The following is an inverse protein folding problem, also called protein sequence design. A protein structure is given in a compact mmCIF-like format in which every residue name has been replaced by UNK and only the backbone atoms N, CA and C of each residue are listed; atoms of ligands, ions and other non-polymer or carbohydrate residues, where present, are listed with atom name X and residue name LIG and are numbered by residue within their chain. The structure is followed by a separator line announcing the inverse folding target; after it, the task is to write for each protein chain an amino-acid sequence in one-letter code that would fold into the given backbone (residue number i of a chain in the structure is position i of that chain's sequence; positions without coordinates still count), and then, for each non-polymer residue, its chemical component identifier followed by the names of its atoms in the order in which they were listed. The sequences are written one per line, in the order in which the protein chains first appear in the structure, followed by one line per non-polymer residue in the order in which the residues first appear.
data_IF_038163413356
#
_entry.id   IF_038163413356
#
_cell.length_a   1.000
_cell.length_b   1.000
_cell.length_c   1.000
_cell.angle_alpha   90.00
_cell.angle_beta   90.00
_cell.angle_gamma   90.00
#
_symmetry.space_group_name_H-M   'P 1'
#
loop_
_entity.id
_entity.type
_entity.pdbx_description
1 polymer ?
#
# COMPACT_ATOMS: atom_id res chain seq x y z
N UNK A 1 20.10 -11.08 -20.42
CA UNK A 1 19.25 -11.03 -19.21
C UNK A 1 20.02 -10.66 -18.42
N UNK A 2 21.87 -11.55 -18.14
CA UNK A 2 21.86 -11.47 -16.92
C UNK A 2 22.10 -10.71 -16.01
N UNK A 3 22.70 -9.23 -16.29
CA UNK A 3 23.16 -7.90 -15.82
C UNK A 3 22.02 -7.15 -15.14
N UNK A 4 20.62 -7.81 -14.55
CA UNK A 4 19.51 -6.45 -14.22
C UNK A 4 19.50 -7.27 -12.49
N UNK A 5 19.74 -6.35 -11.63
CA UNK A 5 19.21 -6.79 -9.89
C UNK A 5 17.63 -7.04 -9.88
N UNK A 6 17.67 -8.09 -9.56
CA UNK A 6 16.22 -8.76 -9.50
C UNK A 6 15.49 -7.22 -8.43
N UNK A 7 14.36 -6.50 -9.06
CA UNK A 7 13.64 -5.30 -8.37
C UNK A 7 11.94 -5.99 -7.79
N UNK A 8 11.82 -7.14 -7.98
CA UNK A 8 10.46 -8.02 -8.00
C UNK A 8 10.67 -9.22 -7.58
N UNK A 9 10.08 -9.40 -6.65
CA UNK A 9 9.42 -10.87 -6.37
C UNK A 9 9.65 -12.30 -7.78
N UNK A 10 9.13 -11.75 -8.33
CA UNK A 10 8.93 -11.71 -9.99
C UNK A 10 10.59 -12.16 -10.58
N UNK A 11 11.12 -11.33 -10.53
CA UNK A 11 12.23 -11.21 -11.04
C UNK A 11 13.46 -12.48 -10.42
N UNK A 12 13.06 -12.50 -9.05
CA UNK A 12 14.24 -13.38 -8.38
C UNK A 12 13.13 -15.08 -8.43
N UNK A 13 11.87 -15.37 -8.41
CA UNK A 13 11.55 -16.73 -8.98
C UNK A 13 12.05 -16.54 -9.89
N UNK A 14 11.52 -16.08 -11.28
CA UNK A 14 12.39 -15.81 -12.30
C UNK A 14 13.76 -16.68 -12.88
N UNK A 15 14.57 -15.77 -11.74
CA UNK A 15 15.96 -15.40 -11.55
C UNK A 15 16.40 -17.05 -11.27
N UNK A 16 15.81 -17.77 -10.65
CA UNK A 16 16.10 -18.83 -9.70
C UNK A 16 15.30 -19.85 -10.65
N UNK A 17 13.94 -19.75 -11.38
CA UNK A 17 12.94 -21.08 -11.85
C UNK A 17 13.43 -20.87 -12.94
N UNK A 18 13.94 -19.77 -14.31
CA UNK A 18 14.12 -20.20 -15.83
C UNK A 18 13.48 -20.55 -16.61
N UNK A 19 12.03 -20.03 -16.23
CA UNK A 19 11.24 -20.68 -16.85
C UNK A 19 9.94 -20.30 -17.33
N UNK A 20 9.52 -20.30 -18.45
CA UNK A 20 8.02 -19.81 -18.96
C UNK A 20 6.63 -20.14 -18.05
N UNK A 21 5.59 -19.31 -18.62
CA UNK A 21 4.46 -19.26 -17.51
C UNK A 21 3.90 -20.62 -16.89
N UNK A 22 3.68 -21.27 -18.67
CA UNK A 22 3.53 -22.59 -18.21
C UNK A 22 4.39 -24.01 -17.37
N UNK A 23 5.49 -23.46 -17.55
CA UNK A 23 6.49 -24.26 -16.88
C UNK A 23 6.82 -24.00 -15.64
N UNK A 24 6.33 -22.84 -15.23
CA UNK A 24 6.33 -22.56 -13.80
C UNK A 24 5.34 -23.02 -13.38
N UNK A 25 3.92 -23.24 -13.45
CA UNK A 25 2.80 -23.91 -13.00
C UNK A 25 3.45 -25.48 -13.04
N UNK A 26 3.87 -26.06 -13.82
CA UNK A 26 4.22 -27.24 -13.89
C UNK A 26 5.27 -27.76 -12.69
N UNK A 27 6.24 -26.91 -12.83
CA UNK A 27 7.22 -26.85 -11.87
C UNK A 27 6.79 -26.83 -10.44
N UNK A 28 5.51 -25.92 -9.98
CA UNK A 28 5.21 -25.67 -8.59
C UNK A 28 4.41 -26.65 -8.52
N UNK A 29 3.67 -27.38 -9.33
CA UNK A 29 3.00 -28.69 -9.42
C UNK A 29 3.82 -29.89 -9.02
N UNK A 30 4.66 -30.09 -10.06
CA UNK A 30 5.81 -31.47 -9.55
C UNK A 30 6.70 -31.18 -8.27
N UNK A 31 6.42 -29.88 -7.29
CA UNK A 31 6.95 -29.97 -5.95
C UNK A 31 6.13 -29.85 -4.99
N UNK A 32 4.76 -29.63 -5.21
CA UNK A 32 3.72 -29.72 -4.57
C UNK A 32 3.42 -31.14 -4.41
N UNK A 33 3.27 -31.85 -5.46
CA UNK A 33 3.71 -33.62 -5.14
C UNK A 33 4.91 -34.09 -4.92
N UNK A 34 6.28 -33.48 -4.67
CA UNK A 34 7.06 -34.20 -4.57
C UNK A 34 6.83 -33.65 -2.78
N UNK A 35 6.20 -32.61 -2.25
CA UNK A 35 6.41 -32.35 -0.79
C UNK A 35 4.83 -33.26 -0.55
N UNK A 36 4.15 -33.80 -1.24
CA UNK A 36 2.80 -34.63 -0.73
C UNK A 36 3.87 -35.84 -0.27
N UNK A 37 4.50 -36.13 -0.85
CA UNK A 37 5.18 -37.63 -0.67
C UNK A 37 6.48 -37.53 1.04
N UNK A 38 6.69 -36.21 0.92
CA UNK A 38 7.66 -36.26 2.47
C UNK A 38 6.33 -36.16 3.20
N UNK A 39 4.81 -35.51 3.02
CA UNK A 39 4.43 -34.88 4.26
C UNK A 39 3.47 -36.56 4.61
N UNK A 40 3.36 -37.05 3.56
CA UNK A 40 2.86 -38.82 4.35
C UNK A 40 3.38 -39.35 4.76
N UNK A 41 4.69 -39.50 4.89
CA UNK A 41 6.09 -40.19 4.98
C UNK A 41 6.13 -39.77 6.66
N UNK A 42 5.64 -38.58 6.87
CA UNK A 42 5.66 -37.61 8.37
C UNK A 42 4.39 -37.72 9.21
N UNK A 43 4.69 -38.97 9.99
CA UNK A 43 3.67 -38.73 11.12
C UNK A 43 2.98 -37.93 11.73
N UNK A 44 3.65 -36.71 11.65
CA UNK A 44 3.52 -35.32 12.92
C UNK A 44 3.13 -34.27 12.19
N UNK A 45 2.53 -34.78 10.79
CA UNK A 45 1.62 -33.50 9.81
C UNK A 45 0.59 -33.89 10.53
N UNK A 46 -0.16 -32.08 10.36
CA UNK A 46 -1.20 -31.95 11.05
C UNK A 46 -2.67 -32.24 9.83
N UNK A 47 -3.75 -32.75 9.81
CA UNK A 47 -4.84 -32.55 8.82
C UNK A 47 -4.74 -31.59 8.16
N UNK A 48 -5.01 -29.93 8.67
CA UNK A 48 -5.02 -29.05 8.28
C UNK A 48 -4.09 -28.72 6.99
N UNK A 49 -2.45 -29.33 7.28
CA UNK A 49 -1.36 -29.04 6.19
C UNK A 49 -1.27 -30.13 5.37
N UNK A 50 -1.74 -31.59 5.41
CA UNK A 50 -2.39 -32.46 4.08
C UNK A 50 -3.91 -31.50 3.30
N UNK A 51 -4.41 -31.37 4.18
CA UNK A 51 -5.70 -30.71 3.42
C UNK A 51 -5.20 -29.20 2.55
N UNK A 52 -4.40 -28.39 3.14
CA UNK A 52 -3.66 -27.45 2.29
C UNK A 52 -3.24 -27.59 1.29
N UNK A 53 -2.25 -28.82 1.48
CA UNK A 53 -1.84 -29.06 0.35
C UNK A 53 -2.30 -29.84 -0.83
N UNK A 54 -3.14 -30.67 -0.51
CA UNK A 54 -4.42 -31.60 -1.49
C UNK A 54 -5.32 -30.18 -2.07
N UNK A 55 -5.54 -28.94 -1.55
CA UNK A 55 -6.40 -28.09 -2.24
C UNK A 55 -5.23 -27.47 -2.68
N UNK A 56 -4.04 -27.20 -3.10
CA UNK A 56 -3.01 -26.62 -3.93
C UNK A 56 -2.73 -27.49 -4.75
N UNK A 57 -2.49 -28.59 -4.87
CA UNK A 57 -2.22 -29.66 -5.62
C UNK A 57 -3.38 -29.46 -6.45
N UNK A 58 -4.63 -29.93 -6.03
CA UNK A 58 -5.85 -29.51 -7.15
C UNK A 58 -6.07 -28.36 -7.96
N UNK A 59 -5.53 -27.16 -7.16
CA UNK A 59 -5.80 -25.51 -8.20
C UNK A 59 -4.40 -26.03 -9.18
N UNK A 60 -3.25 -26.35 -9.24
CA UNK A 60 -2.14 -26.28 -9.78
C UNK A 60 -2.71 -27.57 -11.02
N UNK A 61 -3.47 -28.72 -10.79
CA UNK A 61 -3.58 -29.70 -11.80
C UNK A 61 -4.25 -29.06 -12.70
N UNK A 62 -5.46 -28.05 -12.07
CA UNK A 62 -6.28 -27.90 -12.89
C UNK A 62 -6.45 -26.41 -13.40
N UNK A 63 -5.31 -25.30 -13.25
CA UNK A 63 -4.48 -24.86 -14.07
C UNK A 63 -3.95 -25.25 -15.06
N UNK A 64 -3.08 -26.19 -14.82
CA UNK A 64 -2.51 -26.93 -15.44
C UNK A 64 -2.78 -27.40 -16.87
N UNK A 65 -4.03 -27.93 -16.55
CA UNK A 65 -5.15 -28.93 -17.16
C UNK A 65 -5.47 -27.70 -18.53
N UNK A 66 -5.75 -26.59 -18.11
CA UNK A 66 -7.08 -24.93 -18.30
C UNK A 66 -5.53 -24.80 -19.54
N UNK A 67 -4.33 -23.87 -18.86
CA UNK A 67 -3.05 -23.77 -19.58
C UNK A 67 -3.27 -24.49 -21.17
N UNK A 68 -2.88 -25.68 -20.78
CA UNK A 68 -2.41 -26.99 -21.51
C UNK A 68 -3.40 -27.30 -22.59
N UNK A 69 -5.18 -26.94 -22.68
CA UNK A 69 -5.99 -26.50 -23.50
C UNK A 69 -6.51 -25.25 -24.46
N UNK A 70 -5.46 -24.57 -23.73
CA UNK A 70 -5.58 -22.68 -24.03
C UNK A 70 -4.32 -22.88 -25.26
N UNK A 71 -4.68 -22.43 -26.40
CA UNK A 71 -3.78 -21.85 -27.54
C UNK A 71 -2.65 -20.97 -27.15
N UNK A 72 -3.08 -20.25 -26.49
CA UNK A 72 -2.79 -19.14 -26.06
C UNK A 72 -1.42 -19.21 -24.86
N UNK A 73 -0.23 -18.21 -25.55
CA UNK A 73 1.01 -18.24 -24.82
C UNK A 73 0.80 -17.45 -23.36
N UNK A 74 0.85 -18.28 -22.47
CA UNK A 74 0.75 -17.20 -21.27
C UNK A 74 2.54 -17.05 -20.69
N UNK A 75 2.53 -15.67 -20.21
CA UNK A 75 4.01 -14.80 -20.18
C UNK A 75 3.98 -15.69 -18.58
N UNK A 76 4.75 -15.73 -18.19
CA UNK A 76 5.09 -16.04 -16.47
C UNK A 76 4.38 -15.29 -15.84
N UNK A 77 4.28 -13.59 -16.10
CA UNK A 77 3.53 -12.74 -15.18
C UNK A 77 2.01 -12.79 -15.11
N UNK A 78 1.65 -13.24 -16.10
CA UNK A 78 0.20 -13.95 -16.09
C UNK A 78 -0.02 -15.12 -15.93
N UNK A 79 0.80 -15.94 -15.73
CA UNK A 79 0.75 -17.66 -14.59
C UNK A 79 0.79 -17.42 -13.52
N UNK A 80 1.89 -16.70 -13.31
CA UNK A 80 1.74 -16.36 -11.67
C UNK A 80 0.67 -15.75 -10.80
N UNK A 81 0.36 -14.66 -11.61
CA UNK A 81 -1.06 -13.41 -11.16
C UNK A 81 -2.17 -14.38 -11.23
N UNK A 82 -2.07 -15.47 -12.22
CA UNK A 82 -3.35 -16.34 -12.48
C UNK A 82 -3.29 -17.52 -10.93
N UNK A 83 -2.26 -17.75 -10.91
CA UNK A 83 -1.96 -19.10 -9.68
C UNK A 83 -2.53 -18.60 -8.59
N UNK A 84 -2.13 -16.99 -7.98
CA UNK A 84 -2.19 -16.23 -6.83
C UNK A 84 -3.47 -15.93 -6.65
N UNK A 85 -3.84 -16.27 -7.90
CA UNK A 85 -5.66 -15.50 -8.18
C UNK A 85 -6.43 -16.85 -7.89
N UNK A 86 -6.34 -17.62 -8.07
CA UNK A 86 -6.81 -19.11 -8.33
C UNK A 86 -6.44 -19.52 -6.46
N UNK A 87 -5.02 -19.50 -6.16
CA UNK A 87 -4.99 -19.76 -4.53
C UNK A 87 -5.64 -18.91 -3.55
N UNK A 88 -5.78 -17.50 -3.68
CA UNK A 88 -6.94 -17.05 -3.11
C UNK A 88 -8.13 -17.21 -3.08
N UNK A 89 -9.05 -17.57 -4.18
CA UNK A 89 -9.79 -17.91 -4.00
C UNK A 89 -10.13 -19.45 -3.34
N UNK A 90 -9.41 -20.47 -3.25
CA UNK A 90 -9.66 -21.80 -2.79
C UNK A 90 -9.73 -21.47 -0.87
N UNK A 91 -11.04 -22.63 -0.85
CA UNK A 91 -11.10 -22.64 0.67
C UNK A 91 -10.94 -23.82 1.12
N UNK A 92 -9.80 -24.04 2.12
CA UNK A 92 -9.59 -25.53 2.88
C UNK A 92 -10.53 -25.74 3.90
N UNK A 93 -11.46 -27.00 3.51
CA UNK A 93 -12.45 -27.23 4.80
C UNK A 93 -12.00 -27.90 5.74
N UNK A 94 -12.11 -27.38 6.85
CA UNK A 94 -11.69 -28.66 8.20
C UNK A 94 -12.78 -29.53 8.28
N UNK A 95 -12.22 -30.56 8.46
CA UNK A 95 -13.05 -31.90 8.47
C UNK A 95 -12.79 -32.11 10.45
N UNK A 96 -13.76 -31.16 11.41
CA UNK A 96 -13.89 -31.27 12.27
C UNK A 96 -14.73 -32.66 12.87
N UNK A 97 -14.04 -33.03 14.36
CA UNK A 97 -14.36 -34.26 15.05
C UNK A 97 -15.25 -34.04 15.74
N UNK A 98 -16.70 -34.11 15.58
CA UNK A 98 -17.71 -33.78 16.47
C UNK A 98 -17.94 -33.30 17.44
N UNK A 99 -17.55 -34.63 18.27
CA UNK A 99 -17.58 -34.97 19.74
C UNK A 99 -16.40 -35.01 20.74
N UNK A 100 -15.14 -34.29 20.22
CA UNK A 100 -14.30 -34.42 21.35
C UNK A 100 -13.41 -32.93 20.20
N UNK A 101 -12.88 -32.30 21.11
CA UNK A 101 -12.35 -31.34 21.29
C UNK A 101 -12.63 -29.87 21.07
N UNK A 102 -11.49 -29.04 20.60
CA UNK A 102 -12.47 -27.64 20.05
C UNK A 102 -12.78 -27.73 18.68
N UNK A 103 -14.01 -27.37 18.88
CA UNK A 103 -14.54 -27.08 17.36
C UNK A 103 -14.13 -25.72 16.55
N UNK A 104 -13.73 -25.67 15.34
CA UNK A 104 -13.60 -24.22 14.65
C UNK A 104 -14.54 -24.58 13.22
N UNK A 105 -15.57 -23.45 13.86
CA UNK A 105 -16.96 -23.77 12.66
C UNK A 105 -17.12 -22.44 12.29
N UNK A 106 -17.87 -22.25 10.85
CA UNK A 106 -18.62 -21.27 10.60
C UNK A 106 -20.00 -20.99 10.90
N UNK A 107 -20.96 -19.92 11.37
CA UNK A 107 -22.20 -19.79 12.14
C UNK A 107 -23.38 -20.81 11.31
N UNK A 108 -22.98 -21.29 10.41
CA UNK A 108 -24.15 -21.71 9.92
C UNK A 108 -23.60 -23.27 10.24
N UNK A 109 -22.53 -23.57 10.46
CA UNK A 109 -22.66 -25.15 10.63
C UNK A 109 -22.82 -25.20 12.75
N UNK A 110 -22.41 -24.58 13.28
CA UNK A 110 -23.26 -24.43 14.36
C UNK A 110 -24.84 -24.93 14.49
N UNK A 111 -25.52 -25.32 13.19
CA UNK A 111 -26.88 -25.21 13.16
C UNK A 111 -27.58 -26.72 13.92
N UNK A 112 -28.33 -26.95 15.09
CA UNK A 112 -29.07 -27.98 15.66
C UNK A 112 -27.92 -28.22 16.83
N UNK A 113 -26.47 -27.30 16.90
CA UNK A 113 -25.46 -27.48 17.77
C UNK A 113 -25.65 -26.65 19.10
N UNK A 114 -25.24 -27.19 20.11
CA UNK A 114 -25.22 -26.22 21.65
C UNK A 114 -23.95 -26.46 22.12
N UNK A 115 -23.52 -25.59 22.63
CA UNK A 115 -22.53 -24.88 22.83
C UNK A 115 -22.02 -24.18 24.38
N UNK A 116 -21.57 -25.07 25.43
CA UNK A 116 -21.34 -24.58 26.82
C UNK A 116 -20.70 -23.01 27.08
N UNK A 117 -19.39 -23.13 25.86
CA UNK A 117 -18.20 -22.79 25.51
C UNK A 117 -18.14 -21.71 24.63
N UNK A 118 -18.29 -20.51 24.17
CA UNK A 118 -18.26 -20.04 22.84
C UNK A 118 -17.08 -18.81 22.31
N UNK A 119 -16.56 -19.07 21.87
CA UNK A 119 -15.24 -18.03 21.19
C UNK A 119 -15.92 -17.57 19.81
N UNK A 120 -16.43 -16.12 19.93
CA UNK A 120 -16.45 -15.91 18.61
C UNK A 120 -15.16 -14.97 18.18
N UNK A 121 -14.64 -15.19 17.26
CA UNK A 121 -13.41 -14.23 16.50
C UNK A 121 -13.57 -13.26 15.12
N UNK A 122 -13.25 -11.99 15.56
CA UNK A 122 -13.32 -11.28 14.84
C UNK A 122 -15.15 -10.37 14.38
N UNK A 123 -15.78 -10.42 15.64
CA UNK A 123 -16.98 -9.89 15.94
C UNK A 123 -17.02 -7.99 15.62
N UNK A 124 -16.81 -7.58 14.47
CA UNK A 124 -16.55 -6.20 13.63
C UNK A 124 -17.84 -6.32 12.80
N UNK A 125 -18.10 -5.07 12.52
CA UNK A 125 -19.29 -4.92 11.40
C UNK A 125 -18.81 -5.08 10.06
N UNK A 126 -19.45 -5.71 9.53
CA UNK A 126 -18.94 -6.12 7.96
C UNK A 126 -18.31 -7.54 8.16
N UNK A 127 -18.13 -8.21 9.10
CA UNK A 127 -17.61 -9.62 9.10
C UNK A 127 -19.01 -10.43 10.10
N UNK A 128 -19.44 -9.75 11.13
CA UNK A 128 -20.32 -10.21 11.86
C UNK A 128 -21.13 -9.46 12.30
N UNK A 129 -22.49 -8.86 11.54
CA UNK A 129 -23.17 -9.90 9.86
C UNK A 129 -21.90 -9.40 8.87
N UNK A 130 -21.74 -10.38 7.99
CA UNK A 130 -20.99 -10.29 7.04
C UNK A 130 -21.68 -9.68 6.20
N UNK A 131 -21.00 -8.69 5.28
CA UNK A 131 -21.87 -7.81 4.06
C UNK A 131 -22.00 -8.92 2.52
N UNK A 132 -22.57 -9.11 2.76
CA UNK A 132 -23.77 -10.23 1.49
C UNK A 132 -23.98 -9.34 0.75
N UNK A 133 -22.94 -8.43 -0.30
CA UNK A 133 -23.61 -7.93 -1.21
C UNK A 133 -24.34 -9.04 -2.43
N UNK A 134 -25.07 -9.60 -2.50
CA UNK A 134 -25.68 -10.30 -3.61
C UNK A 134 -25.64 -9.72 -5.00
N UNK A 135 -24.60 -10.04 -5.98
CA UNK A 135 -24.38 -9.64 -7.44
C UNK A 135 -25.34 -10.71 -7.97
N UNK A 136 -26.14 -9.59 -8.45
CA UNK A 136 -27.67 -9.98 -9.16
C UNK A 136 -27.84 -8.89 -10.05
N UNK A 137 -28.63 -9.80 -11.56
CA UNK A 137 -28.91 -9.19 -12.68
C UNK A 137 -30.32 -9.04 -12.74
N UNK A 138 -30.85 -8.82 -11.53
CA UNK A 138 -32.38 -8.77 -11.63
C UNK A 138 -32.18 -7.51 -9.88
N UNK A 139 -32.94 -6.38 -10.73
CA UNK A 139 -32.55 -5.12 -9.74
C UNK A 139 -33.63 -5.48 -8.30
N UNK A 140 -33.01 -5.16 -7.70
CA UNK A 140 -33.88 -4.45 -6.06
C UNK A 140 -35.17 -4.63 -6.19
N UNK A 141 -35.29 -3.57 -6.78
CA UNK A 141 -36.93 -3.39 -6.31
C UNK A 141 -37.84 -4.64 -6.86
N UNK A 142 -37.54 -5.09 -7.97
CA UNK A 142 -38.22 -6.41 -8.76
C UNK A 142 -38.09 -7.88 -7.60
N UNK A 143 -36.80 -7.94 -7.20
CA UNK A 143 -36.77 -8.78 -6.61
C UNK A 143 -37.35 -8.60 -4.99
N UNK A 144 -37.45 -7.57 -4.52
CA UNK A 144 -38.30 -7.51 -3.33
C UNK A 144 -39.92 -7.32 -3.64
N UNK A 145 -40.53 -7.29 -4.90
CA UNK A 145 -41.94 -7.01 -5.20
C UNK A 145 -42.07 -8.44 -5.37
N UNK A 146 -41.54 -9.52 -5.79
CA UNK A 146 -41.54 -10.96 -6.29
C UNK A 146 -41.20 -11.91 -5.61
N UNK A 147 -40.84 -11.51 -4.23
CA UNK A 147 -40.35 -12.25 -3.04
C UNK A 147 -39.22 -13.10 -2.87
N UNK A 148 -38.27 -12.61 -3.97
CA UNK A 148 -37.21 -12.95 -4.41
C UNK A 148 -36.22 -12.68 -3.27
N UNK A 149 -35.06 -13.73 -2.77
CA UNK A 149 -34.10 -13.22 -1.52
C UNK A 149 -33.23 -12.37 -1.85
N UNK A 150 -33.13 -11.34 -0.88
CA UNK A 150 -32.88 -9.94 -1.10
C UNK A 150 -31.35 -9.94 0.16
N UNK A 151 -30.65 -9.07 0.07
CA UNK A 151 -29.35 -9.04 1.28
C UNK A 151 -29.75 -9.51 2.38
N UNK A 152 -30.87 -8.71 2.86
CA UNK A 152 -31.83 -8.63 4.18
C UNK A 152 -31.93 -9.80 4.97
N UNK A 153 -32.71 -11.01 3.98
CA UNK A 153 -32.51 -12.27 4.66
C UNK A 153 -31.39 -13.06 5.35
N UNK A 154 -30.40 -12.99 4.44
CA UNK A 154 -28.87 -13.82 4.75
C UNK A 154 -28.72 -12.64 5.98
N UNK A 155 -28.44 -11.76 5.87
CA UNK A 155 -28.43 -10.71 7.61
C UNK A 155 -28.93 -11.23 8.53
N UNK A 156 -30.60 -11.60 8.38
CA UNK A 156 -32.28 -12.55 9.45
C UNK A 156 -31.34 -13.51 9.53
N UNK A 157 -31.13 -14.49 8.56
CA UNK A 157 -30.66 -15.62 9.07
C UNK A 157 -29.10 -15.78 9.83
N UNK A 158 -28.36 -14.91 9.51
CA UNK A 158 -26.94 -14.89 10.15
C UNK A 158 -27.34 -14.49 11.94
N UNK A 159 -28.60 -13.24 12.20
CA UNK A 159 -28.76 -13.22 13.05
C UNK A 159 -29.56 -13.92 13.99
N UNK A 160 -30.53 -14.34 13.53
CA UNK A 160 -31.16 -15.93 13.92
C UNK A 160 -30.27 -16.59 14.35
N UNK A 161 -29.11 -17.38 13.95
CA UNK A 161 -28.31 -18.30 14.07
C UNK A 161 -27.12 -17.75 15.33
N UNK A 162 -26.88 -16.10 15.49
CA UNK A 162 -26.41 -15.37 15.93
C UNK A 162 -27.47 -15.63 17.86
N UNK A 163 -28.29 -15.08 17.85
CA UNK A 163 -29.11 -15.30 18.78
C UNK A 163 -29.04 -16.85 19.23
N UNK A 164 -29.63 -17.95 18.39
CA UNK A 164 -30.12 -18.93 18.53
C UNK A 164 -28.66 -19.72 19.66
N UNK A 165 -27.52 -19.32 19.19
CA UNK A 165 -26.40 -19.88 19.57
C UNK A 165 -25.99 -19.48 21.45
N UNK A 166 -26.69 -18.32 21.69
CA UNK A 166 -26.56 -17.76 22.75
C UNK A 166 -27.50 -18.58 24.05
N UNK A 167 -28.20 -19.12 23.42
CA UNK A 167 -29.29 -19.61 24.24
C UNK A 167 -28.97 -20.68 25.25
N UNK A 168 -28.06 -21.78 24.53
CA UNK A 168 -28.04 -22.94 25.28
C UNK A 168 -26.10 -22.34 25.98
N UNK A 169 -25.66 -21.86 25.74
CA UNK A 169 -23.90 -21.02 26.73
C UNK A 169 -24.40 -20.91 27.67
N UNK A 170 -22.85 -20.91 28.53
CA UNK A 170 -22.66 -20.32 29.82
C UNK A 170 -21.53 -19.45 29.50
N UNK A 171 -21.16 -19.67 28.52
CA UNK A 171 -19.97 -18.31 28.18
C UNK A 171 -19.66 -18.65 26.89
N UNK A 172 -19.87 -16.77 26.44
CA UNK A 172 -19.73 -16.63 25.45
C UNK A 172 -18.49 -15.11 25.44
N UNK A 173 -17.08 -15.37 24.86
CA UNK A 173 -16.32 -14.61 24.38
C UNK A 173 -16.45 -14.02 23.14
N UNK A 174 -16.47 -12.60 22.81
CA UNK A 174 -16.11 -11.79 21.74
C UNK A 174 -14.66 -11.25 21.61
N UNK A 175 -14.61 -11.11 20.14
CA UNK A 175 -13.06 -10.62 20.12
C UNK A 175 -13.07 -9.62 18.79
N UNK A 176 -12.66 -8.69 19.11
CA UNK A 176 -13.41 -7.04 17.54
C UNK A 176 -12.27 -6.84 17.80
N UNK A 177 -11.45 -6.06 16.37
CA UNK A 177 -10.45 -5.12 16.42
C UNK A 177 -10.90 -3.72 16.17
N UNK A 178 -10.26 -2.78 17.23
CA UNK A 178 -10.31 -1.45 17.74
C UNK A 178 -9.49 -0.45 16.94
N UNK A 179 -8.56 -1.19 16.62
CA UNK A 179 -7.48 -0.20 15.85
C UNK A 179 -7.46 0.65 14.10
N UNK A 180 -7.08 1.66 14.46
CA UNK A 180 -7.50 2.35 13.35
C UNK A 180 -6.57 2.13 12.07
N UNK A 181 -5.36 0.75 12.30
CA UNK A 181 -4.68 0.78 11.09
C UNK A 181 -4.36 -0.03 10.12
N UNK A 182 -5.89 -0.94 9.91
CA UNK A 182 -6.47 -1.59 8.95
C UNK A 182 -7.41 -1.50 8.00
N UNK A 183 -7.59 -1.82 6.72
CA UNK A 183 -8.55 -2.49 5.83
C UNK A 183 -9.25 -3.53 6.44
N UNK A 184 -10.42 -2.68 7.08
CA UNK A 184 -11.52 -3.52 7.44
C UNK A 184 -12.55 -2.45 8.41
N UNK A 185 -14.04 -2.68 8.36
CA UNK A 185 -14.36 -2.05 9.46
C UNK A 185 -13.97 -2.63 10.88
N UNK A 186 -13.34 -1.57 11.59
CA UNK A 186 -13.04 -1.27 12.69
C UNK A 186 -14.01 -1.08 14.09
N UNK A 187 -15.32 -1.10 13.44
CA UNK A 187 -16.73 -1.08 14.26
C UNK A 187 -16.97 -2.13 14.75
N UNK A 188 -17.35 -2.14 15.95
CA UNK A 188 -17.77 -3.50 17.28
C UNK A 188 -19.03 -3.56 15.98
N UNK A 189 -19.39 -5.35 15.93
CA UNK A 189 -20.40 -6.03 15.78
C UNK A 189 -22.04 -5.02 16.01
N UNK A 190 -22.66 -4.61 14.99
CA UNK A 190 -24.52 -4.37 15.43
C UNK A 190 -24.69 -5.45 16.20
N UNK A 191 -24.60 -6.25 16.46
CA UNK A 191 -25.07 -7.81 17.03
C UNK A 191 -24.46 -7.99 18.79
N UNK A 192 -23.53 -7.39 18.97
CA UNK A 192 -22.43 -6.88 20.30
C UNK A 192 -23.53 -5.53 20.69
N UNK A 193 -23.85 -4.57 20.04
CA UNK A 193 -24.19 -3.49 21.00
C UNK A 193 -26.09 -4.05 21.28
N UNK A 194 -26.48 -5.00 20.41
CA UNK A 194 -27.68 -4.75 20.55
C UNK A 194 -27.90 -5.81 22.18
N UNK A 195 -26.80 -6.53 21.93
CA UNK A 195 -26.65 -7.40 23.48
C UNK A 195 -26.77 -6.57 24.57
N UNK A 196 -25.69 -5.54 24.49
CA UNK A 196 -25.36 -4.85 25.42
C UNK A 196 -26.57 -3.80 25.86
N UNK A 197 -27.10 -3.32 25.22
CA UNK A 197 -28.30 -2.87 25.05
C UNK A 197 -30.06 -3.14 25.31
N UNK A 198 -30.17 -4.18 24.58
CA UNK A 198 -31.15 -4.72 24.49
C UNK A 198 -31.48 -5.83 25.60
N UNK A 199 -30.89 -6.81 25.25
CA UNK A 199 -30.83 -8.20 25.58
C UNK A 199 -30.32 -8.26 27.79
N UNK A 200 -29.07 -7.40 27.63
CA UNK A 200 -28.59 -7.38 29.41
C UNK A 200 -29.58 -6.52 30.05
N UNK A 201 -30.35 -5.61 29.83
CA UNK A 201 -31.55 -4.60 30.67
C UNK A 201 -32.54 -5.59 30.90
N UNK A 202 -33.05 -6.55 29.89
CA UNK A 202 -34.33 -7.33 29.77
C UNK A 202 -34.06 -8.79 30.59
N UNK A 203 -32.86 -9.30 30.92
CA UNK A 203 -32.16 -10.09 31.75
C UNK A 203 -31.01 -10.36 32.44
N UNK A 204 -31.52 -9.38 33.98
CA UNK A 204 -30.38 -8.99 35.08
C UNK A 204 -29.73 -10.74 35.59
N UNK A 205 -30.21 -11.63 34.65
CA UNK A 205 -29.41 -13.20 35.36
C UNK A 205 -27.93 -12.98 34.18
N UNK A 206 -27.89 -11.71 32.99
CA UNK A 206 -26.52 -12.24 32.44
C UNK A 206 -25.51 -10.98 33.18
N UNK A 207 -24.32 -11.50 33.01
CA UNK A 207 -22.89 -10.48 33.63
C UNK A 207 -22.27 -10.54 31.86
N UNK A 208 -22.13 -8.78 31.70
CA UNK A 208 -21.67 -8.43 30.46
C UNK A 208 -20.66 -7.61 31.11
N UNK A 209 -19.68 -8.04 30.54
CA UNK A 209 -18.36 -7.55 30.55
C UNK A 209 -17.41 -6.61 29.22
N UNK A 210 -17.12 -5.56 28.73
CA UNK A 210 -15.77 -5.45 28.11
C UNK A 210 -14.59 -4.78 28.29
N UNK A 211 -14.01 -5.35 27.86
CA UNK A 211 -12.11 -5.42 27.88
C UNK A 211 -11.31 -5.01 26.96
N UNK A 212 -10.72 -3.95 27.18
CA UNK A 212 -9.82 -3.54 25.78
C UNK A 212 -8.50 -4.24 25.83
N UNK A 213 -7.95 -5.09 25.04
CA UNK A 213 -7.00 -5.72 25.45
C UNK A 213 -5.61 -4.99 24.45
N UNK A 214 -4.59 -4.81 25.08
CA UNK A 214 -3.51 -4.33 24.04
C UNK A 214 -2.61 -5.51 24.80
N UNK A 215 -2.33 -5.57 23.05
CA UNK A 215 -1.57 -7.22 22.90
C UNK A 215 -0.23 -5.96 22.98
N UNK A 216 0.84 -6.76 23.59
CA UNK A 216 2.18 -6.23 23.26
C UNK A 216 2.95 -6.80 21.98
N UNK A 217 2.85 -6.08 20.87
CA UNK A 217 3.44 -6.21 20.07
C UNK A 217 4.53 -6.57 20.32
N UNK A 218 4.70 -8.28 20.41
CA UNK A 218 5.88 -9.61 20.22
C UNK A 218 6.20 -8.64 18.98
N UNK A 219 6.93 -7.66 19.14
CA UNK A 219 7.92 -8.06 18.22
C UNK A 219 8.82 -8.47 18.66
N UNK A 220 9.30 -10.21 18.32
CA UNK A 220 10.50 -10.61 18.21
C UNK A 220 11.59 -9.45 17.90
N UNK A 221 12.12 -8.88 19.18
CA UNK A 221 13.00 -8.16 19.12
C UNK A 221 14.41 -9.24 18.31
N UNK A 222 14.33 -9.54 17.08
CA UNK A 222 15.32 -9.95 16.73
C UNK A 222 16.07 -8.45 16.32
N UNK A 223 16.35 -7.96 17.89
CA UNK A 223 17.90 -7.06 17.88
C UNK A 223 19.50 -7.77 17.41
N UNK A 224 19.08 -8.45 16.36
CA UNK A 224 20.12 -8.65 15.57
C UNK A 224 20.69 -7.14 15.27
N UNK A 225 21.55 -6.37 15.70
CA UNK A 225 21.80 -5.11 14.86
C UNK A 225 22.39 -5.30 13.90
N UNK A 226 22.01 -5.16 13.01
CA UNK A 226 22.16 -5.05 11.27
C UNK A 226 23.97 -4.49 11.19
N UNK A 227 24.49 -5.21 11.06
CA UNK A 227 26.10 -4.78 10.89
C UNK A 227 26.23 -5.12 9.00
N UNK A 228 26.43 -3.66 8.75
CA UNK A 228 26.95 -3.90 7.44
C UNK A 228 28.22 -4.07 7.70
N UNK A 229 28.90 -5.29 6.93
CA UNK A 229 30.55 -5.29 6.73
C UNK A 229 30.76 -4.28 5.34
N UNK A 230 32.42 -3.96 5.81
CA UNK A 230 33.09 -2.92 4.82
C UNK A 230 33.51 -3.92 3.86
N UNK A 231 33.11 -4.62 3.07
CA UNK A 231 33.62 -5.43 2.15
C UNK A 231 34.12 -4.73 0.95
N UNK A 232 35.04 -5.53 0.16
CA UNK A 232 35.26 -4.56 -1.19
C UNK A 232 33.75 -4.13 -2.35
N UNK A 233 33.09 -5.11 -2.15
CA UNK A 233 31.29 -4.74 -2.65
C UNK A 233 30.67 -3.67 -2.24
N UNK A 234 30.19 -3.82 -0.85
CA UNK A 234 29.82 -1.88 -0.36
C UNK A 234 30.78 -1.25 -0.82
N UNK A 235 31.72 -1.00 0.15
CA UNK A 235 32.77 -0.13 -0.75
C UNK A 235 33.05 0.31 -1.77
N UNK A 236 33.18 -0.55 -3.03
CA UNK A 236 33.05 0.00 -4.55
C UNK A 236 32.21 1.13 -4.46
N UNK A 237 30.89 0.40 -4.23
CA UNK A 237 29.80 0.93 -4.69
C UNK A 237 29.34 2.51 -3.59
N UNK A 238 30.14 2.79 -2.39
CA UNK A 238 30.14 3.85 -1.99
C UNK A 238 30.99 4.64 -2.66
N UNK A 239 32.47 4.53 -2.82
CA UNK A 239 32.77 5.36 -4.07
C UNK A 239 32.34 5.64 -5.43
N UNK A 240 31.72 4.51 -6.17
CA UNK A 240 30.85 4.84 -7.32
C UNK A 240 29.92 5.74 -7.24
N UNK A 241 29.11 6.14 -5.88
CA UNK A 241 28.05 6.67 -5.42
C UNK A 241 28.56 8.55 -5.07
N UNK A 242 29.98 8.27 -4.47
CA UNK A 242 30.58 9.26 -4.44
C UNK A 242 31.06 10.27 -5.28
N UNK A 243 31.53 9.48 -6.44
CA UNK A 243 31.56 9.69 -7.81
C UNK A 243 30.64 10.19 -8.30
N UNK A 244 29.43 9.78 -8.64
CA UNK A 244 28.53 10.00 -9.53
C UNK A 244 27.56 11.56 -8.67
N UNK A 245 27.63 11.59 -7.68
CA UNK A 245 27.49 12.79 -7.01
C UNK A 245 26.26 12.85 -5.47
N UNK A 246 26.24 13.09 -4.57
CA UNK A 246 25.52 12.84 -3.41
C UNK A 246 24.61 13.90 -3.19
N UNK A 247 23.36 13.66 -3.31
CA UNK A 247 22.72 14.72 -3.20
C UNK A 247 22.12 15.23 -1.88
N UNK A 248 21.67 16.33 -1.64
CA UNK A 248 21.22 16.44 -0.48
C UNK A 248 20.20 15.95 0.32
N UNK A 249 19.48 14.95 -0.32
CA UNK A 249 18.44 14.10 0.13
C UNK A 249 19.05 12.81 0.32
N UNK A 250 20.30 12.28 -0.10
CA UNK A 250 21.25 11.26 0.29
C UNK A 250 21.76 11.52 1.40
N UNK A 251 22.50 12.56 1.65
CA UNK A 251 22.93 13.02 2.77
C UNK A 251 22.27 12.96 4.01
N UNK A 252 21.34 13.95 4.18
CA UNK A 252 20.08 13.60 4.80
C UNK A 252 20.01 12.34 5.37
N UNK A 253 19.47 10.78 4.25
CA UNK A 253 19.36 9.97 4.58
C UNK A 253 20.24 9.29 5.46
N UNK A 254 21.29 9.60 5.18
CA UNK A 254 22.55 9.27 5.93
C UNK A 254 22.50 9.56 7.09
N UNK A 255 22.70 10.38 7.26
CA UNK A 255 22.50 11.76 8.73
C UNK A 255 21.54 10.93 9.84
N UNK A 256 20.06 10.77 9.09
CA UNK A 256 18.97 10.27 9.83
C UNK A 256 18.96 8.69 10.37
N UNK A 257 19.75 8.32 9.05
CA UNK A 257 19.71 6.52 9.17
C UNK A 257 21.02 6.17 8.36
N UNK A 258 21.97 5.67 8.85
CA UNK A 258 22.98 5.20 7.65
C UNK A 258 22.49 3.88 6.88
N UNK A 259 21.85 2.96 7.62
CA UNK A 259 21.24 1.75 7.30
C UNK A 259 20.10 2.08 6.23
N UNK A 260 20.03 3.08 6.48
CA UNK A 260 18.41 3.75 5.26
C UNK A 260 19.40 3.78 4.15
N UNK A 261 20.37 4.75 4.06
CA UNK A 261 21.28 5.45 2.98
C UNK A 261 21.84 4.54 2.38
N UNK A 262 22.01 3.18 3.07
CA UNK A 262 22.89 2.02 2.63
C UNK A 262 22.17 1.26 2.06
N UNK A 263 20.58 0.74 2.39
CA UNK A 263 19.93 -0.06 1.06
C UNK A 263 19.28 0.99 0.38
N UNK A 264 18.52 2.41 0.61
CA UNK A 264 18.32 2.94 -0.52
C UNK A 264 19.52 3.27 -1.79
N UNK A 265 20.83 3.49 -1.72
CA UNK A 265 21.39 4.23 -2.37
C UNK A 265 22.49 3.14 -2.78
N UNK A 266 23.02 2.77 -1.73
CA UNK A 266 24.36 1.38 -2.10
C UNK A 266 23.85 0.10 -2.60
N UNK A 267 22.82 -0.42 -2.19
CA UNK A 267 21.90 -1.61 -2.15
C UNK A 267 20.87 -1.00 -3.21
N UNK A 268 20.44 0.02 -3.85
CA UNK A 268 19.37 0.69 -4.74
C UNK A 268 18.05 -0.08 -4.67
N UNK A 269 17.78 -0.46 -3.04
CA UNK A 269 16.47 -0.79 -2.81
C UNK A 269 15.53 0.28 -2.65
N UNK A 270 14.21 0.07 -3.80
CA UNK A 270 13.68 1.12 -3.94
C UNK A 270 12.08 0.11 -3.59
N UNK A 271 11.10 0.87 -2.57
CA UNK A 271 9.96 0.48 -2.08
C UNK A 271 9.22 0.02 -3.75
N UNK A 272 8.30 -0.69 -4.58
CA UNK A 272 7.76 -1.63 -5.14
C UNK A 272 7.38 0.69 -5.60
N UNK A 273 6.92 0.55 -7.19
CA UNK A 273 6.45 1.44 -7.76
C UNK A 273 5.13 1.37 -7.75
N UNK A 274 4.02 1.57 -7.07
CA UNK A 274 2.75 1.77 -7.13
C UNK A 274 2.25 2.55 -7.94
N UNK A 275 1.65 2.09 -9.08
CA UNK A 275 0.53 3.02 -10.09
C UNK A 275 -0.44 3.22 -9.30
N UNK A 276 0.07 4.68 -8.84
CA UNK A 276 -1.29 5.03 -7.55
C UNK A 276 -2.34 5.70 -8.73
N UNK A 277 -3.81 5.28 -8.25
CA UNK A 277 -4.48 5.92 -9.23
C UNK A 277 -5.36 6.91 -8.09
N UNK A 278 -4.89 7.73 -7.48
CA UNK A 278 -4.64 8.93 -6.86
C UNK A 278 -3.41 9.95 -6.43
N UNK A 279 -3.72 10.75 -6.55
CA UNK A 279 -2.74 12.17 -6.42
C UNK A 279 -2.12 12.18 -5.03
N UNK A 280 -1.12 11.21 -4.56
CA UNK A 280 -0.63 11.39 -3.56
C UNK A 280 0.33 12.64 -3.31
N UNK A 281 0.88 12.73 -1.95
CA UNK A 281 1.54 14.06 -1.66
C UNK A 281 2.74 14.36 -2.66
N UNK A 282 3.46 12.87 -2.85
CA UNK A 282 4.88 13.47 -3.93
C UNK A 282 4.37 13.85 -5.43
N UNK A 283 3.21 13.10 -5.78
CA UNK A 283 2.99 13.66 -7.04
C UNK A 283 2.27 15.30 -6.97
N UNK A 284 1.17 15.61 -6.31
CA UNK A 284 0.85 16.80 -6.16
C UNK A 284 2.46 17.78 -5.90
N UNK A 285 3.84 17.57 -4.56
CA UNK A 285 4.65 18.10 -5.07
C UNK A 285 5.36 18.69 -6.77
N UNK A 286 5.46 17.23 -7.25
CA UNK A 286 6.35 17.48 -8.50
C UNK A 286 5.75 18.43 -9.72
N UNK A 287 4.20 18.23 -9.19
CA UNK A 287 3.26 19.22 -10.39
C UNK A 287 3.74 20.34 -9.72
N UNK A 288 3.76 20.67 -8.70
CA UNK A 288 3.87 22.11 -8.56
C UNK A 288 5.46 22.89 -8.58
N UNK A 289 6.27 22.06 -8.21
CA UNK A 289 7.54 22.45 -8.55
C UNK A 289 7.71 22.57 -10.26
N UNK A 290 6.77 21.43 -11.20
CA UNK A 290 7.16 21.92 -13.00
C UNK A 290 6.55 22.79 -13.52
N UNK A 291 5.46 23.95 -12.88
CA UNK A 291 4.48 24.84 -12.81
C UNK A 291 5.34 25.71 -12.74
N UNK A 292 5.84 26.18 -11.53
CA UNK A 292 6.65 27.38 -11.21
C UNK A 292 7.67 26.91 -11.91
N UNK A 293 8.56 26.17 -12.48
CA UNK A 293 9.51 26.09 -13.61
C UNK A 293 9.09 26.76 -14.56
N UNK A 294 8.42 26.47 -15.14
CA UNK A 294 7.41 26.86 -16.48
C UNK A 294 7.47 28.17 -16.15
N UNK A 295 6.69 29.11 -15.18
CA UNK A 295 6.56 30.23 -15.07
C UNK A 295 7.56 31.25 -14.84
N UNK A 296 8.51 30.74 -14.30
CA UNK A 296 10.25 31.66 -13.88
C UNK A 296 10.60 31.69 -15.02
N UNK A 297 11.24 30.66 -16.01
CA UNK A 297 11.92 30.03 -16.59
C UNK A 297 11.87 30.98 -17.62
N UNK A 298 10.74 32.71 -18.32
CA UNK A 298 11.94 33.56 -19.03
C UNK A 298 12.29 34.32 -18.66
N UNK A 299 12.45 34.91 -17.34
CA UNK A 299 13.24 35.30 -16.56
C UNK A 299 14.68 35.00 -15.67
N UNK A 300 14.53 33.69 -16.43
CA UNK A 300 16.61 33.32 -16.01
C UNK A 300 17.25 34.17 -16.67
N UNK A 301 18.51 34.52 -16.33
CA UNK A 301 19.54 35.56 -16.08
C UNK A 301 19.24 37.30 -15.95
N UNK A 302 17.59 37.55 -15.86
CA UNK A 302 17.04 38.91 -15.69
C UNK A 302 16.44 39.27 -14.63
N UNK A 303 15.80 40.53 -14.35
CA UNK A 303 15.37 41.40 -13.55
C UNK A 303 13.73 40.61 -13.49
N UNK A 304 13.19 40.07 -12.26
CA UNK A 304 12.06 39.25 -12.06
C UNK A 304 10.89 40.79 -12.34
N UNK A 305 10.32 41.00 -13.42
CA UNK A 305 9.49 42.23 -12.77
C UNK A 305 8.39 41.87 -12.82
N UNK A 306 7.60 42.30 -11.35
CA UNK A 306 6.36 41.68 -10.89
C UNK A 306 4.96 41.88 -11.78
N UNK A 307 5.18 42.98 -12.92
CA UNK A 307 4.28 43.25 -13.89
C UNK A 307 3.91 41.78 -14.53
N UNK A 308 5.16 41.57 -14.83
CA UNK A 308 5.20 40.51 -16.18
C UNK A 308 5.03 38.73 -15.36
N UNK A 309 5.66 38.92 -14.22
CA UNK A 309 5.32 37.52 -13.68
C UNK A 309 3.71 37.58 -13.06
N UNK A 310 2.97 38.63 -12.68
CA UNK A 310 1.82 38.84 -12.45
C UNK A 310 0.71 38.12 -13.64
N UNK A 311 1.47 38.60 -14.71
CA UNK A 311 0.32 38.51 -15.87
C UNK A 311 0.88 36.86 -16.30
N UNK A 312 1.38 35.96 -15.81
CA UNK A 312 1.83 34.44 -16.23
C UNK A 312 1.04 33.88 -15.12
N UNK A 313 0.12 34.46 -14.08
CA UNK A 313 -1.03 33.78 -13.33
C UNK A 313 -2.34 33.70 -14.66
N UNK A 314 -2.32 33.53 -15.57
CA UNK A 314 -3.60 33.41 -16.29
C UNK A 314 -3.35 31.91 -16.86
N UNK A 315 -1.92 31.48 -17.05
CA UNK A 315 -1.55 30.25 -17.37
C UNK A 315 -1.52 29.10 -16.87
N UNK A 316 -1.20 29.42 -15.09
CA UNK A 316 -1.57 28.65 -14.48
C UNK A 316 -2.12 27.24 -14.92
N UNK A 317 -3.56 27.26 -15.15
CA UNK A 317 -4.46 26.23 -15.87
C UNK A 317 -4.61 25.43 -16.67
N UNK A 318 -3.60 26.13 -17.67
CA UNK A 318 -2.82 25.08 -18.40
C UNK A 318 -1.56 24.12 -18.25
N UNK A 319 -0.63 25.18 -17.47
CA UNK A 319 0.55 24.48 -17.07
C UNK A 319 0.07 23.01 -16.37
N UNK A 320 -0.77 23.58 -15.06
CA UNK A 320 -0.96 22.20 -14.09
C UNK A 320 -1.75 20.91 -14.80
N UNK A 321 -2.23 20.84 -16.09
CA UNK A 321 -2.71 20.03 -16.99
C UNK A 321 -2.19 19.69 -17.76
N UNK A 322 -1.44 20.09 -18.18
CA UNK A 322 0.16 19.49 -18.82
C UNK A 322 1.00 18.72 -17.64
N UNK A 323 1.30 19.29 -16.66
CA UNK A 323 2.13 18.63 -15.82
C UNK A 323 2.15 17.47 -15.51
N UNK A 324 0.01 17.31 -14.64
CA UNK A 324 -1.12 16.48 -14.45
C UNK A 324 -0.98 14.78 -15.94
N UNK A 325 -1.17 15.69 -17.28
CA UNK A 325 -0.71 14.75 -17.92
C UNK A 325 0.74 14.07 -18.17
N UNK A 326 1.45 14.89 -18.29
CA UNK A 326 2.96 14.31 -18.18
C UNK A 326 3.25 13.02 -17.53
N UNK A 327 2.77 12.98 -16.11
CA UNK A 327 3.08 12.57 -14.99
C UNK A 327 1.97 11.32 -14.99
N UNK A 328 0.99 11.44 -15.74
CA UNK A 328 -0.23 9.95 -15.53
C UNK A 328 0.25 9.59 -17.03
N UNK A 329 0.52 10.07 -17.68
CA UNK A 329 0.55 10.05 -19.06
C UNK A 329 -0.48 9.28 -19.80
N UNK A 330 -1.52 10.46 -19.50
CA UNK A 330 -2.42 10.60 -19.85
C UNK A 330 -3.87 9.47 -19.53
N UNK A 331 -3.65 8.75 -18.74
CA UNK A 331 -4.04 7.74 -18.25
C UNK A 331 -5.27 7.72 -17.01
N UNK A 332 -5.51 8.59 -16.43
CA UNK A 332 -6.24 9.08 -15.26
C UNK A 332 -6.91 10.23 -15.58
N UNK A 333 -8.74 10.16 -15.75
CA UNK A 333 -8.93 11.17 -15.38
C UNK A 333 -9.15 12.33 -14.00
N UNK A 334 -9.37 13.61 -14.55
CA UNK A 334 -9.25 14.52 -13.49
C UNK A 334 -11.26 14.64 -12.90
N UNK A 335 -11.15 13.33 -12.09
CA UNK A 335 -12.24 13.37 -11.24
C UNK A 335 -12.09 13.35 -9.65
N UNK A 336 -13.46 13.75 -8.94
CA UNK A 336 -12.92 13.13 -7.59
C UNK A 336 -11.79 13.54 -6.62
N UNK A 337 -11.32 12.95 -6.07
CA UNK A 337 -9.88 13.68 -5.01
C UNK A 337 -8.80 14.02 -5.78
N UNK A 338 -8.27 13.52 -7.29
CA UNK A 338 -7.87 14.58 -8.25
C UNK A 338 -8.41 16.01 -8.12
N UNK A 339 -9.63 16.13 -8.43
CA UNK A 339 -10.02 18.09 -9.00
C UNK A 339 -9.82 18.25 -7.98
N UNK A 340 -10.40 18.07 -6.40
CA UNK A 340 -9.39 18.50 -5.21
C UNK A 340 -8.36 19.05 -5.33
N UNK A 341 -7.84 17.88 -5.36
CA UNK A 341 -5.94 18.25 -5.19
C UNK A 341 -5.59 19.57 -6.20
N UNK A 342 -6.20 19.36 -7.59
CA UNK A 342 -5.79 20.36 -8.48
C UNK A 342 -5.91 22.06 -8.27
N UNK A 343 -7.54 21.88 -7.65
CA UNK A 343 -7.99 23.22 -6.81
C UNK A 343 -6.88 23.88 -5.77
N UNK A 344 -6.75 22.94 -4.90
CA UNK A 344 -5.62 23.05 -4.11
C UNK A 344 -4.38 24.32 -4.10
N UNK A 345 -3.74 22.97 -5.54
CA UNK A 345 -2.29 23.13 -6.08
C UNK A 345 -2.56 24.71 -7.02
N UNK A 346 -3.64 24.72 -7.44
CA UNK A 346 -3.87 26.11 -8.33
C UNK A 346 -4.03 27.24 -7.07
N UNK A 347 -4.43 27.09 -6.10
CA UNK A 347 -4.47 28.13 -5.12
C UNK A 347 -3.26 28.40 -4.65
N UNK A 348 -2.90 27.20 -4.48
CA UNK A 348 -1.42 27.89 -3.54
C UNK A 348 -0.28 28.12 -4.47
N UNK A 349 0.21 27.83 -5.70
CA UNK A 349 0.82 28.58 -6.81
C UNK A 349 0.34 29.63 -6.87
N UNK A 350 -0.62 30.01 -6.97
CA UNK A 350 -1.46 31.57 -7.23
C UNK A 350 -0.80 32.21 -6.38
N UNK A 351 -1.41 31.75 -4.80
CA UNK A 351 -0.90 32.79 -3.51
C UNK A 351 0.83 32.97 -3.47
N UNK A 352 1.55 32.20 -4.01
CA UNK A 352 3.61 31.81 -3.83
C UNK A 352 3.54 33.00 -4.83
N UNK A 353 2.98 32.97 -6.23
CA UNK A 353 3.92 34.08 -7.39
C UNK A 353 2.89 35.53 -6.75
N UNK A 354 1.51 35.91 -6.27
CA UNK A 354 1.75 36.66 -5.77
C UNK A 354 2.21 37.35 -4.10
N UNK A 355 2.30 36.38 -3.67
CA UNK A 355 3.50 36.85 -2.27
C UNK A 355 4.72 37.51 -2.79
N UNK A 356 5.42 36.72 -4.12
CA UNK A 356 6.44 37.14 -4.56
C UNK A 356 6.68 38.14 -5.48
N UNK A 357 5.18 38.07 -5.78
CA UNK A 357 5.23 39.66 -6.62
C UNK A 357 5.35 40.95 -5.62
N UNK A 358 4.80 41.22 -4.43
CA UNK A 358 4.66 41.71 -3.12
C UNK A 358 6.02 41.66 -3.02
N UNK A 359 7.01 40.80 -2.73
CA UNK A 359 8.10 40.80 -2.16
C UNK A 359 9.31 41.32 -3.26
N UNK A 360 9.02 41.20 -4.75
CA UNK A 360 9.65 41.88 -5.53
C UNK A 360 9.74 43.29 -5.98
N UNK A 361 9.02 44.02 -5.43
CA UNK A 361 8.52 44.99 -5.63
C UNK A 361 8.94 45.93 -4.73
N UNK A 362 9.09 45.55 -3.29
CA UNK A 362 9.85 46.04 -2.09
C UNK A 362 11.41 46.03 -2.57
N UNK A 363 12.10 44.75 -3.17
CA UNK A 363 13.65 43.93 -2.86
C UNK A 363 13.64 43.65 -4.83
N UNK A 364 13.93 44.09 -5.91
CA UNK A 364 14.31 44.05 -7.18
C UNK A 364 15.49 42.78 -7.00
N UNK A 365 14.82 41.61 -7.59
CA UNK A 365 15.91 40.25 -7.93
C UNK A 365 16.49 39.83 -9.01
N UNK A 366 17.31 39.76 -9.19
CA UNK A 366 17.56 38.79 -10.68
C UNK A 366 17.99 37.63 -10.27
N UNK A 367 16.97 36.72 -11.58
CA UNK A 367 17.03 34.75 -11.35
C UNK A 367 18.07 34.55 -11.89
N UNK A 368 18.55 33.72 -10.96
CA UNK A 368 20.17 33.13 -11.85
C UNK A 368 19.71 31.62 -12.56
N UNK A 369 18.65 31.11 -11.46
CA UNK A 369 18.84 29.63 -12.17
C UNK A 369 17.34 29.26 -11.73
N UNK A 370 16.52 28.47 -12.03
CA UNK A 370 15.21 27.89 -11.72
C UNK A 370 14.89 26.13 -12.01
N UNK A 371 15.08 25.43 -11.26
CA UNK A 371 15.28 23.95 -11.24
C UNK A 371 16.49 23.45 -11.59
N UNK A 372 17.43 24.05 -11.50
CA UNK A 372 18.72 24.06 -12.38
C UNK A 372 19.77 22.94 -10.95
N UNK A 373 20.30 22.15 -12.22
CA UNK A 373 21.17 20.93 -11.01
C UNK A 373 22.41 21.49 -10.99
N UNK A 374 22.63 21.80 -9.99
CA UNK A 374 24.26 21.99 -9.42
C UNK A 374 25.26 20.97 -9.54
N UNK A 375 26.66 21.14 -9.19
CA UNK A 375 27.54 20.08 -8.75
C UNK A 375 28.60 20.71 -8.12
N UNK A 376 29.43 20.37 -7.80
CA UNK A 376 30.74 20.72 -6.99
C UNK A 376 31.06 19.45 -6.61
N UNK A 377 32.69 19.68 -6.44
CA UNK A 377 33.64 17.99 -5.64
C UNK A 377 34.23 18.64 -4.68
N UNK A 378 34.52 17.95 -3.56
CA UNK A 378 35.33 18.41 -2.53
C UNK A 378 35.93 17.07 -2.55
N UNK A 379 37.21 17.63 -2.24
CA UNK A 379 38.37 16.78 -2.29
C UNK A 379 38.59 16.23 -0.97
N UNK A 380 38.65 14.66 -0.48
CA UNK A 380 38.93 14.42 0.68
C UNK A 380 40.54 12.92 0.66
N UNK A 381 41.06 12.95 2.14
CA UNK A 381 41.51 11.74 2.04
C UNK A 381 41.30 10.19 1.64
N UNK A 382 39.80 10.36 0.83
CA UNK A 382 39.58 9.15 0.68
C UNK A 382 39.47 9.15 -1.10
N UNK A 383 39.18 10.28 -2.05
CA UNK A 383 39.25 10.57 -2.89
C UNK A 383 38.39 11.59 -2.94
N UNK A 384 37.85 12.47 -4.41
CA UNK A 384 37.03 13.13 -4.95
C UNK A 384 35.52 12.88 -4.64
N UNK A 385 34.88 13.67 -3.40
CA UNK A 385 33.46 13.52 -3.43
C UNK A 385 32.61 14.15 -4.37
N UNK A 386 31.74 13.97 -5.11
CA UNK A 386 30.91 14.82 -5.87
C UNK A 386 29.78 14.78 -4.96
N UNK A 387 29.17 16.57 -5.04
CA UNK A 387 28.11 17.07 -4.57
C UNK A 387 27.25 17.40 -5.65
N UNK A 388 25.64 17.01 -5.66
CA UNK A 388 24.81 17.11 -6.55
C UNK A 388 23.73 17.75 -6.41
N UNK A 389 22.67 18.52 -6.98
CA UNK A 389 21.47 18.75 -6.31
C UNK A 389 20.60 19.35 -6.98
N UNK A 390 19.47 19.24 -7.40
CA UNK A 390 18.33 20.53 -8.24
C UNK A 390 17.86 21.33 -6.84
N UNK A 391 18.39 22.54 -7.36
CA UNK A 391 17.82 24.15 -6.90
C UNK A 391 16.73 24.32 -7.22
N UNK A 392 15.39 24.74 -6.28
CA UNK A 392 14.31 24.89 -7.21
C UNK A 392 14.10 26.62 -7.71
N UNK A 393 14.90 27.25 -7.22
CA UNK A 393 15.20 28.59 -7.19
C UNK A 393 16.45 29.28 -6.47
N UNK A 394 17.25 29.90 -7.61
CA UNK A 394 18.32 30.74 -7.24
C UNK A 394 18.14 32.51 -7.83
N UNK A 395 18.22 33.41 -6.49
CA UNK A 395 17.84 34.86 -7.19
C UNK A 395 19.10 36.21 -6.45
N UNK A 396 18.95 36.34 -7.12
CA UNK A 396 20.13 37.65 -6.45
C UNK A 396 19.81 38.88 -6.04
N UNK A 397 19.74 39.66 -4.74
CA UNK A 397 19.07 40.81 -4.54
C UNK A 397 20.09 42.29 -5.43
N UNK A 398 19.57 43.25 -5.90
CA UNK A 398 20.02 43.73 -6.85
C UNK A 398 21.06 44.99 -5.99
N UNK A 399 20.23 45.11 -4.93
CA UNK A 399 20.94 46.43 -4.13
C UNK A 399 21.92 45.36 -2.79
N UNK A 400 21.89 44.30 -2.20
CA UNK A 400 22.77 44.08 -1.20
C UNK A 400 23.78 42.84 -2.27
N UNK A 401 23.66 42.46 -3.60
CA UNK A 401 24.58 41.42 -4.04
C UNK A 401 24.13 39.94 -3.17
N UNK A 402 23.45 39.65 -2.48
CA UNK A 402 23.17 38.40 -1.36
C UNK A 402 21.98 37.86 -2.67
N UNK A 403 22.62 36.64 -2.49
CA UNK A 403 22.44 35.22 -3.13
C UNK A 403 21.67 34.41 -2.00
N UNK A 404 19.89 34.39 -2.55
CA UNK A 404 18.83 33.65 -1.80
C UNK A 404 18.47 32.13 -2.74
N UNK A 405 18.07 31.86 -2.16
CA UNK A 405 18.45 30.18 -2.55
C UNK A 405 16.97 29.79 -1.70
N UNK A 406 15.74 29.14 -2.99
CA UNK A 406 14.22 28.76 -2.27
C UNK A 406 14.56 27.35 -2.79
N UNK A 407 13.52 26.47 -1.66
CA UNK A 407 13.19 25.20 -1.89
C UNK A 407 11.54 25.36 -1.49
N UNK A 408 10.64 24.88 -2.64
CA UNK A 408 9.26 25.20 -2.72
C UNK A 408 8.76 23.71 -1.90
N UNK A 409 8.30 24.20 -0.75
CA UNK A 409 7.32 23.12 0.32
C UNK A 409 6.10 22.54 0.05
N UNK A 410 5.45 21.71 -0.11
CA UNK A 410 4.06 21.37 -0.47
C UNK A 410 3.46 20.56 0.25
N UNK A 411 4.47 20.44 1.56
CA UNK A 411 3.83 19.58 3.15
C UNK A 411 3.47 20.39 4.00
N UNK A 412 2.80 20.32 5.22
CA UNK A 412 2.27 20.74 6.33
C UNK A 412 3.72 20.65 6.70
N UNK A 413 4.60 22.34 7.24
CA UNK A 413 5.13 22.38 8.14
C UNK A 413 4.35 22.60 9.64
N UNK A 414 4.80 21.55 10.51
CA UNK A 414 4.31 21.65 11.76
C UNK A 414 4.83 23.20 12.33
N UNK A 415 3.91 24.45 12.47
CA UNK A 415 4.47 25.11 13.40
C UNK A 415 5.23 25.13 14.65
#
# INVERSE_FOLDING_TARGET
IINQPAKTVEQLIRLITRCDGPELINRYHQLLINYQSIVIGNKTTTSLEQNQLLQAIQVTTTLKRKIEQSKERFTFKAALKVLLQFIKKTQVHLIGQPLEGIQVMGLLETRNLDFENILVLSANEGSLPANNQMESFIPFDVRHQFSLPLPKDSQDVTAYHFYRLLQRSKHATFLYNSSTAGLGSNDISRFLLQLETELVPLNPSIQFSSKQLTLPVFTQNHNHKIVVEKTEIPMAKLFFVAEKGLSPSAINAYIQCPLRFYFRYILEIYPPETMEQSMESNTFGTIVHGVLEQIYLPFVNKLIEPFLLRQRLNEINRLIEEEYRKLYKGKSPIRGKNLLMMQVTKKMIRQTILDDCDSLEADPRILLGIEDTISTSISTQYGNVHLKGKMDRVDVKQKEGEIRIIDYKTGSVLE
#
